data_IF_988238590494
#
_entry.id   IF_988238590494
#
_cell.length_a   1.000
_cell.length_b   1.000
_cell.length_c   1.000
_cell.angle_alpha   90.00
_cell.angle_beta   90.00
_cell.angle_gamma   90.00
#
_symmetry.space_group_name_H-M   'P 1'
#
loop_
_entity.id
_entity.type
_entity.pdbx_description
1 polymer ?
#
# COMPACT_ATOMS: atom_id res chain seq x y z
N UNK A 1 12.61 5.73 6.30
CA UNK A 1 14.29 5.96 6.36
C UNK A 1 14.67 6.90 5.08
N UNK A 2 13.83 7.65 3.64
CA UNK A 2 14.33 8.54 3.20
C UNK A 2 14.19 9.39 3.99
N UNK A 3 13.07 10.22 4.52
CA UNK A 3 12.71 11.37 5.33
C UNK A 3 14.20 11.44 6.62
N UNK A 4 14.02 10.49 7.31
CA UNK A 4 15.22 10.73 8.44
C UNK A 4 16.36 11.04 7.49
N UNK A 5 17.16 10.51 6.81
CA UNK A 5 18.16 10.88 5.78
C UNK A 5 17.92 11.75 5.59
N UNK A 6 17.03 12.41 5.08
CA UNK A 6 17.09 13.81 4.34
C UNK A 6 17.23 14.98 5.55
N UNK A 7 16.43 14.64 6.41
CA UNK A 7 16.93 15.55 7.57
C UNK A 7 18.14 15.53 8.30
N UNK A 8 18.74 14.37 8.87
CA UNK A 8 19.61 14.09 9.53
C UNK A 8 20.82 14.97 8.73
N UNK A 9 21.34 14.91 7.41
CA UNK A 9 22.09 15.36 6.21
C UNK A 9 21.73 16.45 6.16
N UNK A 10 20.84 17.03 6.18
CA UNK A 10 20.34 19.06 6.03
C UNK A 10 20.63 19.20 7.21
N UNK A 11 20.89 18.93 8.40
CA UNK A 11 21.47 19.86 9.92
C UNK A 11 22.72 19.36 10.14
N UNK A 12 23.27 18.46 9.67
CA UNK A 12 24.69 17.79 10.01
C UNK A 12 25.54 18.06 8.73
N UNK A 13 25.03 18.56 7.36
CA UNK A 13 26.42 18.46 6.22
C UNK A 13 25.58 20.23 5.68
N UNK A 14 25.80 21.10 6.97
CA UNK A 14 25.89 22.53 6.15
C UNK A 14 27.21 22.75 5.27
N UNK A 15 27.03 22.93 3.87
CA UNK A 15 27.98 23.25 3.18
C UNK A 15 27.52 25.04 2.56
N UNK A 16 28.31 25.76 2.13
CA UNK A 16 28.22 27.06 1.73
C UNK A 16 27.45 26.70 -0.25
N UNK A 17 27.76 25.64 -0.73
CA UNK A 17 27.18 25.58 -1.91
C UNK A 17 25.53 24.95 -2.07
N UNK A 18 24.95 24.64 -0.76
CA UNK A 18 23.81 23.91 -1.05
C UNK A 18 22.74 25.03 -0.96
N UNK A 19 23.52 26.74 -0.91
CA UNK A 19 22.03 27.72 -1.31
C UNK A 19 21.34 27.66 -2.13
N UNK A 20 21.32 26.37 -3.49
CA UNK A 20 20.98 26.21 -4.42
C UNK A 20 19.91 25.17 -4.02
N UNK A 21 19.58 24.28 -3.33
CA UNK A 21 18.90 23.05 -3.37
C UNK A 21 17.56 23.54 -2.60
N UNK A 22 17.82 24.51 -1.90
CA UNK A 22 16.77 24.94 -0.90
C UNK A 22 15.25 25.39 -1.86
N UNK A 23 15.52 26.70 -2.81
CA UNK A 23 14.54 26.79 -3.68
C UNK A 23 13.67 25.91 -3.98
N UNK A 24 14.55 24.51 -4.85
CA UNK A 24 13.72 23.52 -5.12
C UNK A 24 13.13 22.72 -4.19
N UNK A 25 13.90 22.17 -3.07
CA UNK A 25 13.17 21.91 -2.06
C UNK A 25 11.67 22.71 -1.88
N UNK A 26 11.94 24.21 -1.75
CA UNK A 26 11.02 24.76 -1.11
C UNK A 26 9.67 24.81 -2.00
N UNK A 27 9.97 24.99 -3.41
CA UNK A 27 9.27 24.30 -4.66
C UNK A 27 8.78 23.68 -4.19
N UNK A 28 9.01 22.42 -4.31
CA UNK A 28 8.26 20.89 -3.95
C UNK A 28 7.56 21.31 -2.70
N UNK A 29 7.93 21.71 -1.96
CA UNK A 29 6.72 21.77 -0.36
C UNK A 29 6.07 22.66 -0.84
N UNK A 30 5.73 23.74 -1.14
CA UNK A 30 5.05 24.42 -1.45
C UNK A 30 4.11 24.03 -2.48
N UNK A 31 4.17 22.81 -3.68
CA UNK A 31 3.28 22.66 -4.35
C UNK A 31 2.52 21.30 -3.82
N UNK A 32 2.95 20.62 -2.77
CA UNK A 32 2.73 19.57 -1.99
C UNK A 32 1.88 20.12 -1.16
N UNK A 33 2.17 21.07 -0.48
CA UNK A 33 1.23 21.98 0.55
C UNK A 33 -0.35 22.50 -0.45
N UNK A 34 0.05 23.11 -1.45
CA UNK A 34 -0.55 23.64 -2.70
C UNK A 34 -1.91 22.73 -3.00
N UNK A 35 -1.45 21.45 -3.19
CA UNK A 35 -2.46 20.43 -3.55
C UNK A 35 -3.13 19.77 -2.47
N UNK A 36 -2.04 19.31 -1.46
CA UNK A 36 -3.15 19.00 -0.30
C UNK A 36 -3.97 20.01 1.05
N UNK A 37 -3.73 20.72 0.42
CA UNK A 37 -4.67 22.10 1.15
C UNK A 37 -6.04 22.37 0.41
N UNK A 38 -5.37 22.49 -1.01
CA UNK A 38 -6.42 23.46 -1.81
C UNK A 38 -7.49 22.24 -2.85
N UNK A 39 -7.01 20.81 -2.66
CA UNK A 39 -7.91 19.31 -3.46
C UNK A 39 -8.72 18.97 -2.44
N UNK A 40 -9.77 19.23 -3.33
CA UNK A 40 -11.45 17.69 -3.03
C UNK A 40 -10.95 16.57 -2.89
N UNK A 41 -9.96 16.51 -3.78
CA UNK A 41 -9.67 15.22 -4.41
C UNK A 41 -8.20 14.18 -3.58
N UNK A 42 -8.46 13.10 -2.71
CA UNK A 42 -7.53 13.09 -1.53
C UNK A 42 -6.76 11.75 -2.78
N UNK A 43 -6.36 11.93 -3.99
CA UNK A 43 -5.51 11.13 -5.18
C UNK A 43 -4.16 10.39 -4.52
N UNK A 44 -3.87 11.18 -2.84
CA UNK A 44 -2.88 10.67 -1.71
C UNK A 44 -1.49 10.91 -2.30
N UNK A 45 -0.69 9.55 -2.40
CA UNK A 45 0.69 9.86 -2.60
C UNK A 45 1.52 10.25 -4.09
N UNK A 46 0.07 10.71 -5.07
CA UNK A 46 0.79 11.30 -6.12
C UNK A 46 0.95 12.84 -6.17
N UNK A 47 0.76 13.41 -5.55
CA UNK A 47 1.07 15.20 -4.92
C UNK A 47 2.39 14.88 -4.27
N UNK A 48 2.91 13.74 -3.94
CA UNK A 48 3.94 13.59 -3.10
C UNK A 48 5.33 13.22 -4.13
N UNK A 49 4.72 12.67 -5.73
CA UNK A 49 5.91 12.15 -6.41
C UNK A 49 6.73 13.06 -6.98
N UNK A 50 6.31 14.22 -6.98
CA UNK A 50 7.61 15.18 -7.59
C UNK A 50 9.11 15.74 -6.30
N UNK A 51 8.61 15.58 -4.97
CA UNK A 51 9.20 15.26 -3.62
C UNK A 51 10.14 14.25 -4.09
N UNK A 52 10.20 13.15 -4.67
CA UNK A 52 10.76 12.00 -4.54
C UNK A 52 12.53 12.27 -5.26
N UNK A 53 12.63 13.00 -6.15
CA UNK A 53 14.14 13.48 -6.36
C UNK A 53 14.85 14.21 -4.94
N UNK A 54 14.03 15.23 -5.10
CA UNK A 54 14.93 16.03 -3.79
C UNK A 54 15.20 14.96 -2.88
N UNK A 55 14.43 14.57 -2.50
CA UNK A 55 14.09 13.66 -1.11
C UNK A 55 15.44 12.62 -1.23
N UNK A 56 15.30 11.95 -2.32
CA UNK A 56 16.73 11.13 -3.11
C UNK A 56 18.27 11.60 -2.91
N UNK A 57 18.14 12.87 -3.33
CA UNK A 57 19.33 13.59 -3.31
C UNK A 57 19.72 14.14 -2.10
N UNK A 58 18.37 14.49 -1.12
CA UNK A 58 19.23 14.85 -0.03
C UNK A 58 19.55 13.52 1.16
N UNK A 59 18.97 12.24 0.91
CA UNK A 59 18.81 11.27 1.30
C UNK A 59 20.67 10.62 1.32
N UNK A 60 20.85 10.80 -0.38
CA UNK A 60 22.19 10.46 -1.07
C UNK A 60 23.62 11.67 -0.42
N UNK A 61 23.41 13.05 0.54
CA UNK A 61 24.11 13.87 1.26
C UNK A 61 25.06 12.43 2.43
N UNK A 62 23.95 11.77 2.98
CA UNK A 62 23.69 11.10 4.38
C UNK A 62 25.52 10.24 3.87
N UNK A 63 25.84 10.06 2.74
CA UNK A 63 27.64 9.88 2.35
C UNK A 63 28.48 10.66 2.90
N UNK A 64 28.21 12.00 2.72
CA UNK A 64 28.95 12.76 3.06
C UNK A 64 29.41 12.65 4.13
N UNK A 65 28.67 12.64 5.26
CA UNK A 65 28.70 12.83 6.70
C UNK A 65 29.68 11.43 6.98
N UNK A 66 29.57 10.36 6.62
CA UNK A 66 30.61 9.07 6.49
C UNK A 66 32.17 10.00 5.97
N UNK A 67 32.09 10.86 5.72
CA UNK A 67 33.72 11.18 5.43
C UNK A 67 34.22 12.32 6.14
N UNK A 68 32.73 13.01 6.96
CA UNK A 68 33.18 14.23 7.92
C UNK A 68 33.36 13.25 9.67
N UNK A 69 32.82 12.02 9.45
CA UNK A 69 32.63 11.70 11.13
C UNK A 69 34.02 10.54 11.00
N UNK A 70 34.43 10.30 11.97
CA UNK A 70 35.70 9.53 12.78
C UNK A 70 35.03 8.67 13.77
N UNK A 71 35.58 7.63 14.05
CA UNK A 71 35.61 7.30 15.07
C UNK A 71 34.09 6.85 15.83
N UNK A 72 33.99 6.75 16.70
CA UNK A 72 32.47 6.01 17.52
C UNK A 72 31.40 6.74 16.61
N UNK A 73 31.41 7.97 16.16
CA UNK A 73 30.41 8.67 15.58
C UNK A 73 30.03 8.07 14.26
N UNK A 74 31.06 7.76 12.96
CA UNK A 74 31.52 7.30 12.15
C UNK A 74 30.90 5.75 12.03
N UNK A 75 31.12 4.63 13.24
CA UNK A 75 30.70 3.52 13.51
C UNK A 75 28.94 3.58 13.86
N UNK A 76 28.29 4.50 14.72
CA UNK A 76 27.00 4.59 14.81
C UNK A 76 26.27 4.52 13.74
N UNK A 77 26.54 6.04 12.93
CA UNK A 77 26.46 6.18 11.21
C UNK A 77 26.03 4.70 10.34
N UNK A 78 26.80 4.36 10.34
CA UNK A 78 27.00 2.99 9.61
C UNK A 78 25.82 1.96 9.89
N UNK A 79 26.23 1.55 11.35
CA UNK A 79 25.13 0.79 12.18
C UNK A 79 23.68 1.41 11.75
N UNK A 80 23.69 2.56 11.99
CA UNK A 80 22.27 3.20 11.31
C UNK A 80 21.70 2.62 10.09
N UNK A 81 22.74 2.86 9.13
CA UNK A 81 22.54 2.99 7.66
C UNK A 81 22.33 1.37 7.66
N UNK A 82 23.25 0.43 8.34
CA UNK A 82 22.81 -0.66 7.68
C UNK A 82 21.70 -1.58 8.55
N UNK A 83 21.01 -1.05 9.51
CA UNK A 83 19.66 -1.39 10.33
C UNK A 83 18.76 -0.97 9.24
N UNK A 84 18.53 0.43 8.83
CA UNK A 84 17.81 1.16 7.89
C UNK A 84 17.65 0.19 7.05
N UNK A 85 18.68 -0.30 5.61
CA UNK A 85 18.65 -0.81 4.87
C UNK A 85 18.26 -2.40 4.91
N UNK A 86 18.47 -2.64 5.74
CA UNK A 86 18.06 -4.32 6.36
C UNK A 86 16.75 -3.96 6.87
N UNK A 87 16.03 -3.32 7.23
CA UNK A 87 14.81 -3.13 7.41
C UNK A 87 13.82 -2.73 6.35
N UNK A 88 14.54 -1.99 5.31
CA UNK A 88 14.27 -1.91 4.07
C UNK A 88 13.82 -2.79 3.18
N UNK A 89 14.51 -3.99 3.51
CA UNK A 89 15.18 -5.17 2.43
C UNK A 89 14.07 -5.95 3.27
N UNK A 90 13.83 -6.16 4.89
CA UNK A 90 12.97 -7.00 5.41
C UNK A 90 11.51 -6.99 4.60
N UNK A 91 11.16 -5.62 4.85
CA UNK A 91 9.75 -4.88 4.36
C UNK A 91 9.27 -4.83 3.06
N UNK A 92 10.49 -5.31 2.14
CA UNK A 92 10.24 -5.65 0.26
C UNK A 92 9.88 -7.26 0.36
N UNK A 93 10.78 -8.00 0.91
CA UNK A 93 10.34 -9.46 1.03
C UNK A 93 9.71 -9.56 1.67
N UNK A 94 9.14 -9.29 3.08
CA UNK A 94 7.89 -9.82 3.28
C UNK A 94 6.43 -9.30 2.76
N UNK A 95 6.49 -8.23 2.27
CA UNK A 95 5.29 -7.70 1.16
C UNK A 95 5.21 -8.28 -0.26
N UNK A 96 6.41 -8.91 -0.66
CA UNK A 96 6.53 -9.79 -1.39
C UNK A 96 4.88 -10.89 -2.03
N UNK A 97 4.36 -10.93 -2.97
CA UNK A 97 4.60 -9.98 -4.51
C UNK A 97 3.70 -9.09 -4.25
N UNK A 98 3.26 -8.23 -3.29
CA UNK A 98 1.78 -7.98 -3.32
C UNK A 98 1.78 -6.35 -2.29
N UNK A 99 2.73 -5.54 -3.18
CA UNK A 99 3.64 -4.38 -3.27
C UNK A 99 2.56 -2.95 -2.86
N UNK A 100 1.51 -3.09 -3.59
CA UNK A 100 0.21 -2.07 -3.77
C UNK A 100 -0.32 -2.35 -2.28
N UNK A 101 -0.40 -3.13 -1.52
CA UNK A 101 -1.31 -3.42 -0.25
C UNK A 101 -0.18 -3.24 0.83
N UNK A 102 0.81 -2.58 0.19
CA UNK A 102 2.25 -2.20 1.36
C UNK A 102 1.47 -0.67 2.62
N UNK A 103 1.60 -0.92 3.52
CA UNK A 103 1.28 0.03 4.59
C UNK A 103 2.67 -0.11 5.60
N UNK A 104 3.04 0.72 6.15
CA UNK A 104 4.46 0.80 6.85
C UNK A 104 3.40 0.27 8.29
N UNK A 105 3.90 -0.06 9.86
CA UNK A 105 3.61 -0.58 10.97
C UNK A 105 3.03 0.86 11.53
N UNK A 106 3.32 1.83 11.52
CA UNK A 106 2.73 3.04 12.00
C UNK A 106 1.16 2.93 11.54
N UNK A 107 1.03 2.80 10.45
CA UNK A 107 -0.36 2.49 9.64
C UNK A 107 -1.12 1.51 9.95
N UNK A 108 -0.59 0.17 10.70
CA UNK A 108 -1.27 -0.75 11.00
C UNK A 108 -0.92 -2.33 10.00
N UNK A 109 0.33 -2.02 9.17
CA UNK A 109 0.43 -2.82 8.37
C UNK A 109 -0.60 -2.78 6.59
N UNK A 110 -0.43 -3.76 6.01
CA UNK A 110 -1.33 -3.91 4.65
C UNK A 110 -2.67 -4.17 5.36
N UNK A 111 -3.47 -4.76 6.84
CA UNK A 111 -4.37 -4.72 6.76
C UNK A 111 -4.85 -3.20 7.51
N UNK A 112 -3.97 -2.56 7.80
CA UNK A 112 -4.64 -1.41 8.37
C UNK A 112 -4.99 -0.28 7.51
N UNK A 113 -4.11 -0.33 6.54
CA UNK A 113 -4.59 0.41 4.88
C UNK A 113 -5.35 1.21 4.51
N UNK A 114 -6.91 0.06 4.52
CA UNK A 114 -8.06 0.18 4.76
C UNK A 114 -8.36 1.55 5.35
N UNK A 115 -7.59 2.05 6.12
CA UNK A 115 -8.11 3.21 6.58
C UNK A 115 -7.99 4.37 6.02
N UNK A 116 -7.05 4.31 5.88
CA UNK A 116 -6.35 5.74 4.86
C UNK A 116 -6.72 5.93 3.42
N UNK A 117 -6.11 4.68 3.05
CA UNK A 117 -6.09 4.83 1.83
C UNK A 117 -7.01 4.06 1.07
N UNK A 118 -8.18 3.59 1.16
CA UNK A 118 -9.34 2.26 0.60
C UNK A 118 -9.24 2.54 -0.93
N UNK A 119 -10.12 3.86 -1.66
CA UNK A 119 -10.38 4.46 -2.55
C UNK A 119 -9.25 4.22 -4.01
N UNK A 120 -7.90 4.57 -3.34
CA UNK A 120 -6.92 4.83 -3.67
C UNK A 120 -5.70 4.62 -4.63
N UNK A 121 -5.35 3.44 -3.71
CA UNK A 121 -4.42 2.70 -3.53
C UNK A 121 -4.28 1.52 -3.34
N UNK A 122 -5.12 0.27 -2.71
CA UNK A 122 -4.72 -0.31 -1.89
C UNK A 122 -5.54 -1.84 -2.44
N UNK A 123 -6.86 -1.52 -3.66
CA UNK A 123 -7.41 -3.18 -4.39
C UNK A 123 -7.88 -2.41 -5.50
N UNK A 124 -6.95 -2.48 -6.66
CA UNK A 124 -7.31 -2.58 -7.89
C UNK A 124 -8.14 -3.45 -8.81
N UNK A 125 -8.08 -4.58 -7.98
CA UNK A 125 -8.21 -5.47 -8.41
C UNK A 125 -7.27 -6.49 -9.01
N UNK A 126 -5.79 -6.16 -8.64
CA UNK A 126 -4.44 -7.02 -9.00
C UNK A 126 -4.20 -8.56 -8.15
N UNK A 127 -5.69 -9.04 -7.39
CA UNK A 127 -5.07 -9.96 -6.76
C UNK A 127 -6.12 -11.37 -7.30
N UNK A 128 -6.66 -10.85 -8.33
CA UNK A 128 -7.89 -11.74 -9.65
C UNK A 128 -6.99 -13.40 -9.72
N UNK A 129 -5.95 -13.04 -10.30
CA UNK A 129 -5.63 -14.08 -10.20
C UNK A 129 -4.87 -14.72 -9.13
N UNK A 130 -4.62 -14.43 -8.13
CA UNK A 130 -4.33 -15.51 -6.70
C UNK A 130 -5.54 -15.47 -6.35
N UNK A 131 -6.94 -14.95 -6.44
CA UNK A 131 -8.13 -15.75 -6.26
C UNK A 131 -8.45 -16.71 -7.12
N UNK A 132 -8.16 -17.21 -8.47
CA UNK A 132 -8.52 -18.65 -9.33
C UNK A 132 -6.95 -19.39 -9.35
N UNK A 133 -5.97 -19.41 -8.73
CA UNK A 133 -5.15 -20.09 -7.84
C UNK A 133 -5.64 -20.48 -6.66
N UNK A 134 -6.11 -19.93 -6.06
CA UNK A 134 -6.53 -20.16 -4.54
C UNK A 134 -7.73 -21.09 -5.30
N UNK A 135 -8.36 -20.93 -5.79
CA UNK A 135 -10.37 -21.90 -5.86
C UNK A 135 -9.70 -23.22 -6.65
N UNK A 136 -8.75 -23.11 -7.68
CA UNK A 136 -8.19 -24.55 -8.01
C UNK A 136 -7.41 -25.44 -6.92
N UNK A 137 -6.50 -24.92 -6.10
CA UNK A 137 -5.94 -25.45 -5.04
C UNK A 137 -7.04 -26.03 -4.04
N UNK A 138 -7.97 -25.41 -3.43
CA UNK A 138 -8.51 -25.71 -2.68
C UNK A 138 -10.02 -26.31 -3.67
N UNK A 139 -10.00 -27.03 -4.29
CA UNK A 139 -10.95 -27.49 -5.29
C UNK A 139 -11.97 -27.49 -5.00
N UNK A 140 -12.53 -25.66 -5.46
CA UNK A 140 -13.93 -25.22 -5.19
C UNK A 140 -14.66 -25.54 -6.60
N UNK A 141 -15.66 -26.30 -6.21
CA UNK A 141 -16.03 -26.99 -7.39
C UNK A 141 -17.71 -26.54 -7.32
N UNK A 142 -18.34 -25.87 -6.26
CA UNK A 142 -19.34 -25.38 -6.21
C UNK A 142 -19.73 -24.06 -6.71
N UNK A 143 -20.79 -22.92 -6.61
CA UNK A 143 -20.89 -21.62 -7.22
C UNK A 143 -19.83 -20.42 -6.63
N UNK A 144 -18.99 -20.18 -6.97
CA UNK A 144 -18.29 -18.82 -6.42
C UNK A 144 -18.75 -17.49 -7.17
N UNK A 145 -19.32 -16.82 -6.06
CA UNK A 145 -20.04 -15.59 -5.81
C UNK A 145 -18.79 -14.50 -5.43
N UNK A 146 -18.65 -12.97 -6.52
CA UNK A 146 -17.63 -12.54 -6.90
C UNK A 146 -18.05 -11.15 -6.68
N UNK A 147 -17.45 -10.30 -5.73
CA UNK A 147 -17.63 -9.21 -5.72
C UNK A 147 -15.81 -8.25 -5.89
N UNK A 148 -15.98 -7.99 -7.29
CA UNK A 148 -14.57 -8.23 -7.64
C UNK A 148 -14.63 -6.37 -8.04
N UNK A 149 -13.44 -5.65 -7.85
CA UNK A 149 -13.53 -4.27 -8.07
C UNK A 149 -13.04 -4.24 -9.75
N UNK A 150 -12.00 -4.89 -9.75
CA UNK A 150 -11.31 -4.68 -10.91
C UNK A 150 -12.25 -4.94 -12.39
N UNK A 151 -11.54 -4.34 -13.47
CA UNK A 151 -11.96 -4.36 -14.73
C UNK A 151 -12.03 -6.30 -15.59
N UNK A 152 -10.95 -6.62 -14.86
CA UNK A 152 -10.73 -7.74 -15.73
C UNK A 152 -11.87 -8.87 -15.32
N UNK A 153 -12.30 -9.84 -16.50
CA UNK A 153 -13.01 -10.42 -16.52
C UNK A 153 -12.54 -11.63 -15.72
N UNK A 154 -13.20 -12.09 -14.66
CA UNK A 154 -12.51 -12.99 -14.21
C UNK A 154 -12.71 -14.39 -14.60
N UNK A 155 -13.59 -14.54 -16.09
CA UNK A 155 -13.44 -15.75 -16.77
C UNK A 155 -12.55 -15.72 -17.58
N UNK A 156 -11.29 -15.04 -17.71
CA UNK A 156 -10.27 -15.06 -18.24
C UNK A 156 -8.92 -15.85 -17.50
N UNK A 157 -9.51 -15.94 -15.99
CA UNK A 157 -8.33 -16.69 -15.51
C UNK A 157 -9.27 -18.01 -15.01
N UNK A 158 -10.50 -18.24 -15.43
CA UNK A 158 -10.94 -19.43 -15.35
C UNK A 158 -12.47 -19.80 -14.01
N UNK A 159 -12.39 -18.58 -13.62
CA UNK A 159 -13.23 -18.33 -12.30
C UNK A 159 -14.71 -18.25 -13.40
N UNK A 160 -15.89 -19.35 -13.11
CA UNK A 160 -17.26 -19.13 -13.40
C UNK A 160 -18.04 -18.33 -12.33
N UNK A 161 -17.54 -17.01 -12.51
CA UNK A 161 -18.01 -15.97 -11.23
C UNK A 161 -19.67 -15.47 -11.39
N UNK A 162 -20.44 -15.90 -10.23
CA UNK A 162 -21.71 -15.22 -10.27
C UNK A 162 -21.91 -14.09 -9.75
N UNK A 163 -22.77 -13.06 -9.69
CA UNK A 163 -22.65 -11.68 -8.78
C UNK A 163 -23.14 -12.36 -7.50
N UNK A 164 -22.79 -11.55 -6.36
CA UNK A 164 -23.16 -11.77 -5.43
C UNK A 164 -24.33 -11.10 -4.65
N UNK A 165 -24.96 -12.17 -4.10
CA UNK A 165 -26.42 -11.59 -3.41
C UNK A 165 -26.53 -12.06 -2.00
N UNK A 166 -27.72 -11.58 -1.75
CA UNK A 166 -28.02 -11.87 -0.09
C UNK A 166 -28.42 -13.47 0.26
N UNK A 167 -28.71 -13.86 0.87
CA UNK A 167 -28.73 -15.29 1.39
C UNK A 167 -27.87 -16.21 0.57
N UNK A 168 -26.99 -16.29 -0.45
CA UNK A 168 -26.52 -16.68 -0.85
C UNK A 168 -25.35 -18.29 -0.27
N UNK A 169 -25.50 -19.58 -0.65
CA UNK A 169 -24.88 -20.52 0.02
C UNK A 169 -23.64 -20.69 -0.97
N UNK A 170 -22.53 -20.14 -0.53
CA UNK A 170 -21.27 -20.99 -0.74
C UNK A 170 -20.16 -20.37 -1.31
N UNK A 171 -19.23 -20.20 -2.03
CA UNK A 171 -18.28 -19.56 -1.34
C UNK A 171 -18.36 -18.37 -2.16
N UNK A 172 -17.45 -16.78 -1.61
CA UNK A 172 -17.86 -15.61 -1.40
C UNK A 172 -16.80 -14.95 -2.01
N UNK A 173 -16.12 -14.07 -2.83
CA UNK A 173 -14.88 -13.64 -2.91
C UNK A 173 -15.44 -12.11 -2.85
N UNK A 174 -15.10 -11.21 -2.23
CA UNK A 174 -15.41 -9.78 -1.97
C UNK A 174 -13.69 -8.96 -1.90
N UNK A 175 -13.98 -8.03 -2.71
CA UNK A 175 -12.74 -6.95 -2.80
C UNK A 175 -13.12 -6.15 -1.44
N UNK A 176 -11.70 -5.61 -1.07
CA UNK A 176 -11.57 -4.98 0.31
C UNK A 176 -12.55 -4.01 0.55
N UNK A 177 -12.49 -2.87 -0.87
CA UNK A 177 -12.99 -1.92 -1.35
C UNK A 177 -14.53 -2.08 -1.15
N UNK A 178 -15.15 -3.18 -1.65
CA UNK A 178 -16.52 -3.23 -1.37
C UNK A 178 -16.66 -3.60 0.09
N UNK A 179 -15.96 -4.70 0.57
CA UNK A 179 -15.84 -5.07 2.17
C UNK A 179 -16.38 -3.62 3.05
N UNK A 180 -15.20 -3.07 2.57
CA UNK A 180 -15.32 -1.34 3.68
C UNK A 180 -16.30 -0.96 3.09
N UNK A 181 -16.97 -0.89 2.06
CA UNK A 181 -18.53 -0.26 2.02
C UNK A 181 -18.07 0.93 0.58
N UNK A 182 -17.41 0.69 0.28
CA UNK A 182 -17.36 1.99 -0.92
C UNK A 182 -18.25 1.11 -2.44
N UNK A 183 -19.15 2.41 -2.37
CA UNK A 183 -19.90 2.35 -3.48
C UNK A 183 -19.45 2.62 -4.84
N UNK A 184 -19.49 1.36 -5.87
CA UNK A 184 -19.42 1.84 -7.14
C UNK A 184 -19.84 0.78 -8.12
N UNK A 185 -19.76 -0.32 -8.24
CA UNK A 185 -20.85 -1.46 -8.59
C UNK A 185 -21.70 -2.15 -7.59
N UNK A 186 -21.49 -2.03 -6.40
CA UNK A 186 -22.98 -2.45 -5.62
C UNK A 186 -22.70 -0.96 -4.69
N UNK A 187 -24.20 -0.98 -4.13
CA UNK A 187 -24.41 0.07 -3.12
C UNK A 187 -23.87 -0.08 -2.29
N UNK A 188 -23.58 1.07 -1.56
CA UNK A 188 -23.00 1.64 -0.60
C UNK A 188 -23.13 0.34 0.83
N UNK A 189 -21.49 -0.16 1.31
CA UNK A 189 -22.49 -1.10 2.80
C UNK A 189 -23.03 -2.62 2.46
N UNK A 190 -23.19 -2.79 1.01
CA UNK A 190 -24.06 -4.22 0.08
C UNK A 190 -23.27 -5.26 1.03
N UNK A 191 -21.50 -5.62 1.41
CA UNK A 191 -21.24 -6.32 1.79
C UNK A 191 -20.66 -6.30 3.58
N UNK A 192 -21.97 -5.31 3.87
CA UNK A 192 -21.71 -5.25 5.70
C UNK A 192 -21.87 -6.74 6.71
N UNK A 193 -22.76 -7.30 6.01
CA UNK A 193 -22.95 -8.43 6.78
C UNK A 193 -21.79 -9.53 6.70
N UNK A 194 -20.65 -9.09 5.57
CA UNK A 194 -19.38 -10.41 5.75
C UNK A 194 -18.61 -9.41 6.63
N UNK A 195 -18.67 -8.76 7.39
CA UNK A 195 -17.88 -7.73 7.53
C UNK A 195 -17.55 -8.27 9.37
N UNK A 196 -18.51 -8.94 10.13
CA UNK A 196 -19.16 -9.75 11.11
C UNK A 196 -18.29 -11.06 11.44
N UNK A 197 -18.18 -11.64 10.03
CA UNK A 197 -18.00 -12.66 9.73
C UNK A 197 -16.23 -13.30 9.85
N UNK A 198 -16.03 -14.52 9.74
CA UNK A 198 -14.23 -14.28 10.05
C UNK A 198 -14.02 -14.94 8.20
N UNK A 199 -13.07 -14.28 7.60
CA UNK A 199 -12.64 -15.05 5.84
C UNK A 199 -11.89 -16.34 6.06
N UNK A 200 -12.54 -17.19 5.45
CA UNK A 200 -11.23 -18.26 5.26
C UNK A 200 -10.11 -17.98 4.39
N UNK A 201 -10.30 -17.21 3.88
CA UNK A 201 -8.85 -16.83 3.15
C UNK A 201 -8.74 -15.48 2.85
N UNK A 202 -7.69 -14.69 3.05
CA UNK A 202 -7.26 -13.15 2.35
C UNK A 202 -6.05 -13.47 1.35
N UNK A 203 -6.57 -12.94 -0.16
CA UNK A 203 -6.25 -13.29 -1.25
C UNK A 203 -5.26 -11.64 -1.59
N UNK A 204 -3.54 -11.38 -1.61
CA UNK A 204 -3.13 -10.34 -1.64
C UNK A 204 -3.16 -9.55 -0.83
N UNK A 205 -4.10 -9.46 0.44
CA UNK A 205 -4.66 -8.43 1.17
C UNK A 205 -6.05 -7.64 0.77
N UNK A 206 -6.25 -8.34 -0.50
CA UNK A 206 -7.42 -7.24 -0.68
C UNK A 206 -8.73 -8.15 -1.57
N UNK A 207 -8.82 -9.63 -1.20
CA UNK A 207 -10.00 -10.34 -1.81
C UNK A 207 -9.87 -11.29 -0.59
N UNK A 208 -11.14 -10.69 0.18
CA UNK A 208 -11.61 -11.68 1.47
C UNK A 208 -12.43 -12.62 1.10
N UNK A 209 -12.16 -14.07 1.25
CA UNK A 209 -13.09 -15.38 0.61
C UNK A 209 -13.56 -15.50 2.20
N UNK A 210 -15.00 -16.20 1.62
CA UNK A 210 -15.75 -16.46 2.64
C UNK A 210 -16.69 -17.78 2.48
N UNK A 211 -17.24 -19.10 3.26
CA UNK A 211 -17.85 -19.91 3.08
C UNK A 211 -18.78 -19.38 3.84
N UNK A 212 -20.27 -19.42 2.93
CA UNK A 212 -21.52 -19.20 3.23
C UNK A 212 -22.64 -20.25 3.66
N UNK A 213 -23.00 -20.86 4.74
CA UNK A 213 -23.54 -22.15 5.01
C UNK A 213 -25.31 -22.16 4.91
N UNK A 214 -25.50 -20.75 5.45
CA UNK A 214 -27.10 -20.54 5.79
C UNK A 214 -27.33 -19.03 5.12
N UNK A 215 -28.66 -19.13 4.68
CA UNK A 215 -28.98 -17.51 4.14
C UNK A 215 -28.93 -16.26 4.96
#
# INVERSE_FOLDING_TARGET
>A
MLLVLAVVSHFLVRTQKWRAGWPVAAACVVFWAFHSIGSNKNIGLRYMLPLFPVMLMLAGRSVLLLRRLSGRAKQALVALLVVLAGWAVSETVRIHPHYLAYFNQIAGGPRGGARYLLDSNIDWGQDLKGLADYLKKEHVEGPVYVGYFGHVAPELYGIKAQPVSRGIMGTVAVSLNYLCGMRYRYPKDYFRWLRKRKPVAIIGHTIYVYRTIEP
#
